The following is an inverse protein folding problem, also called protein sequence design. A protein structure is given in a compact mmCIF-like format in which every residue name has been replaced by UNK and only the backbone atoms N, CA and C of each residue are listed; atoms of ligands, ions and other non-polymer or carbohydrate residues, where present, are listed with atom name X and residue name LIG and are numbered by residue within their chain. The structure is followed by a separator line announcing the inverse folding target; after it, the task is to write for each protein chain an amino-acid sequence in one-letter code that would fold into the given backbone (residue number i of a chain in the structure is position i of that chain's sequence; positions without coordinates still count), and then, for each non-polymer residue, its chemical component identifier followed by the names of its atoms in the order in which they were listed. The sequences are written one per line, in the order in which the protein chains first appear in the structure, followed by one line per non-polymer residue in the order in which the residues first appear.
data_IF_549130497955
#
_entry.id   IF_549130497955
#
_cell.length_a   1.000
_cell.length_b   1.000
_cell.length_c   1.000
_cell.angle_alpha   90.00
_cell.angle_beta   90.00
_cell.angle_gamma   90.00
#
_symmetry.space_group_name_H-M   'P 1'
#
loop_
_entity.id
_entity.type
_entity.pdbx_description
1 polymer ?
#
# COMPACT_ATOMS: atom_id res chain seq x y z
N UNK A 1 -12.14 8.97 -14.90
CA UNK A 1 -11.53 9.76 -13.68
C UNK A 1 -11.86 9.18 -12.38
N UNK A 2 -12.57 8.79 -12.11
CA UNK A 2 -13.27 8.92 -10.81
C UNK A 2 -12.99 7.09 -10.15
N UNK A 3 -13.65 6.44 -11.36
CA UNK A 3 -13.42 4.92 -10.71
C UNK A 3 -11.81 4.85 -11.19
N UNK A 4 -11.14 5.20 -11.94
CA UNK A 4 -9.28 4.79 -12.06
C UNK A 4 -8.97 5.50 -10.92
N UNK A 5 -8.92 6.52 -10.58
CA UNK A 5 -8.70 7.20 -8.94
C UNK A 5 -8.89 6.26 -7.95
N UNK A 6 -10.24 5.46 -7.79
CA UNK A 6 -10.57 4.99 -6.57
C UNK A 6 -9.85 3.31 -7.18
N UNK A 7 -9.96 2.94 -8.41
CA UNK A 7 -8.48 1.66 -8.66
C UNK A 7 -7.66 1.60 -8.19
N UNK A 8 -6.46 2.66 -8.47
CA UNK A 8 -5.44 3.13 -8.61
C UNK A 8 -5.19 2.98 -6.75
N UNK A 9 -5.93 3.94 -6.31
CA UNK A 9 -5.87 3.98 -4.80
C UNK A 9 -6.03 2.59 -4.30
N UNK A 10 -6.77 1.99 -4.35
CA UNK A 10 -7.05 0.64 -3.96
C UNK A 10 -5.75 -0.43 -4.22
N UNK A 11 -5.49 -0.53 -5.71
CA UNK A 11 -3.96 -1.30 -5.77
C UNK A 11 -2.81 -0.64 -5.03
N UNK A 12 -2.48 0.40 -4.61
CA UNK A 12 -1.93 1.63 -4.03
C UNK A 12 -1.62 0.90 -2.61
N UNK A 13 -2.96 0.70 -1.77
CA UNK A 13 -3.08 0.50 -0.69
C UNK A 13 -2.70 -1.21 -0.34
N UNK A 14 -2.98 -1.95 -1.60
CA UNK A 14 -2.84 -3.37 -1.38
C UNK A 14 -1.02 -3.50 -1.55
N UNK A 15 -0.83 -2.78 -2.17
CA UNK A 15 0.86 -3.00 -2.45
C UNK A 15 1.74 -2.24 -1.55
N UNK A 16 1.73 -1.40 -0.95
CA UNK A 16 1.74 -0.92 0.39
C UNK A 16 1.64 -1.83 1.68
N UNK A 17 0.46 -2.13 1.65
CA UNK A 17 0.64 -3.93 2.92
C UNK A 17 1.39 -4.76 2.43
N UNK A 18 1.27 -5.20 1.44
CA UNK A 18 2.39 -6.25 0.82
C UNK A 18 3.82 -5.99 1.10
N UNK A 19 4.12 -4.51 0.92
CA UNK A 19 5.57 -4.54 1.52
C UNK A 19 5.91 -3.71 2.87
N UNK A 20 4.88 -3.34 3.48
CA UNK A 20 4.73 -3.67 5.17
C UNK A 20 5.14 -4.85 5.47
N UNK A 21 4.14 -5.79 5.40
CA UNK A 21 4.57 -6.54 5.58
C UNK A 21 5.75 -7.85 5.16
N UNK A 22 5.97 -7.63 3.86
CA UNK A 22 7.49 -7.90 3.59
C UNK A 22 8.47 -7.54 4.66
N UNK A 23 8.66 -6.63 4.89
CA UNK A 23 9.42 -5.44 5.80
C UNK A 23 9.90 -5.99 7.14
N UNK A 24 8.15 -6.57 7.60
CA UNK A 24 8.41 -7.34 8.69
C UNK A 24 8.64 -9.17 8.77
N UNK A 25 8.76 -9.43 7.28
CA UNK A 25 9.03 -10.78 7.46
C UNK A 25 7.97 -11.96 7.37
N UNK A 26 6.83 -11.62 7.40
CA UNK A 26 5.36 -12.11 7.33
C UNK A 26 5.52 -13.54 6.54
N UNK A 27 5.27 -14.57 6.88
CA UNK A 27 5.42 -15.49 6.58
C UNK A 27 4.32 -16.08 5.37
N UNK A 28 3.52 -14.95 5.23
CA UNK A 28 2.34 -15.68 3.92
C UNK A 28 2.65 -14.51 3.06
N UNK A 29 3.66 -13.57 2.93
CA UNK A 29 3.87 -13.09 1.76
C UNK A 29 5.02 -13.16 0.74
N UNK A 30 5.19 -12.71 -0.44
CA UNK A 30 6.29 -13.43 -0.89
C UNK A 30 8.07 -13.16 -0.59
N UNK A 31 8.77 -13.72 -0.56
CA UNK A 31 10.03 -13.35 -0.06
C UNK A 31 10.91 -12.65 -0.78
N UNK A 32 11.72 -11.80 -0.62
CA UNK A 32 12.68 -11.03 -1.75
C UNK A 32 13.14 -10.13 -0.91
N UNK A 33 14.44 -9.26 -1.41
CA UNK A 33 14.97 -8.26 -1.14
C UNK A 33 14.52 -7.06 -0.08
N UNK A 34 12.99 -7.36 -0.20
CA UNK A 34 12.46 -6.53 1.18
C UNK A 34 11.97 -7.24 2.23
N UNK A 35 12.20 -8.81 2.71
CA UNK A 35 12.17 -9.30 3.61
C UNK A 35 13.05 -8.64 5.21
N UNK A 36 12.58 -8.53 6.30
CA UNK A 36 12.77 -8.16 7.57
C UNK A 36 14.01 -6.77 7.19
N UNK A 37 13.41 -5.64 6.15
CA UNK A 37 14.01 -4.54 6.11
C UNK A 37 13.53 -3.63 6.08
N UNK A 38 13.64 -2.52 7.71
CA UNK A 38 13.02 -1.49 7.98
C UNK A 38 12.01 -0.53 6.87
N UNK A 39 13.17 -0.15 5.59
CA UNK A 39 12.98 0.63 5.02
C UNK A 39 11.88 0.06 3.99
N UNK A 40 11.66 -0.97 4.00
CA UNK A 40 10.20 -1.30 3.33
C UNK A 40 9.09 -1.53 4.17
N UNK A 41 9.47 -1.58 5.30
CA UNK A 41 7.59 -1.54 6.41
C UNK A 41 7.44 0.17 6.09
N UNK A 42 8.26 1.66 5.51
CA UNK A 42 8.22 2.72 6.11
C UNK A 42 7.74 3.60 4.74
N UNK A 43 8.39 3.03 3.68
CA UNK A 43 7.92 3.20 2.42
C UNK A 43 6.52 2.00 2.04
N UNK A 44 6.47 1.14 2.56
CA UNK A 44 5.06 0.19 2.59
C UNK A 44 3.70 1.30 3.02
N UNK A 45 4.36 1.61 4.39
CA UNK A 45 3.33 2.40 5.07
C UNK A 45 2.98 3.46 4.67
N UNK A 46 3.81 4.55 4.21
CA UNK A 46 3.78 5.47 3.38
C UNK A 46 2.67 5.59 1.81
N UNK A 47 3.36 4.07 1.08
CA UNK A 47 2.29 3.48 0.06
C UNK A 47 1.33 3.68 0.43
N UNK A 48 0.70 2.39 1.50
CA UNK A 48 -0.90 2.26 1.72
C UNK A 48 -1.25 3.32 2.04
N UNK A 49 -0.67 4.77 2.70
CA UNK A 49 -1.53 5.77 3.60
C UNK A 49 -1.99 6.71 2.33
N UNK A 50 -1.22 6.74 1.40
CA UNK A 50 -1.61 7.73 0.16
C UNK A 50 -2.30 6.68 -1.15
N UNK A 51 -2.60 5.79 -1.14
CA UNK A 51 -3.54 4.62 -1.55
C UNK A 51 -4.81 5.00 -0.88
N UNK A 52 -4.96 4.68 0.26
CA UNK A 52 -6.53 5.50 1.23
C UNK A 52 -6.47 6.70 0.98
N UNK A 53 -5.80 7.53 1.04
CA UNK A 53 -6.02 9.28 0.63
C UNK A 53 -6.47 9.16 -0.14
N UNK A 54 -6.39 8.48 -1.55
CA UNK A 54 -6.76 8.73 -2.94
C UNK A 54 -7.91 8.34 -3.05
N UNK A 55 -7.91 7.12 -2.38
CA UNK A 55 -9.43 6.15 -2.05
C UNK A 55 -10.60 7.22 -1.36
N UNK A 56 -10.20 7.61 -0.18
CA UNK A 56 -11.09 8.26 0.47
C UNK A 56 -11.57 9.64 -0.31
N UNK A 57 -10.92 10.50 -0.63
CA UNK A 57 -10.58 11.61 -1.70
C UNK A 57 -11.77 11.67 -2.84
N UNK A 58 -11.63 10.46 -3.21
CA UNK A 58 -12.34 9.92 -4.39
C UNK A 58 -13.48 9.59 -4.50
N UNK A 59 -13.73 8.73 -2.99
CA UNK A 59 -14.73 8.80 -2.62
C UNK A 59 -15.89 10.15 -2.02
N UNK A 60 -14.94 10.47 -1.61
CA UNK A 60 -16.12 11.52 -1.20
C UNK A 60 -15.97 12.44 -2.17
N UNK A 61 -17.02 12.16 -2.44
CA UNK A 61 -17.84 13.93 -3.21
C UNK A 61 -18.89 14.70 -2.30
N UNK A 62 -18.17 16.16 -2.76
CA UNK A 62 -19.64 16.77 -2.43
C UNK A 62 -20.42 16.87 -3.67
#
# INVERSE_FOLDING_TARGET
MRALKIAGGAILTMMGIVWTLQGFGASYVPTSFMTNAIEWILIGLITAAAGVTLVARSARKP
#
